data_IF_607885102496
#
_entry.id   IF_607885102496
#
_cell.length_a   1.000
_cell.length_b   1.000
_cell.length_c   1.000
_cell.angle_alpha   90.00
_cell.angle_beta   90.00
_cell.angle_gamma   90.00
#
_symmetry.space_group_name_H-M   'P 1'
#
loop_
_entity.id
_entity.type
_entity.pdbx_description
1 polymer ?
#
# COMPACT_ATOMS: atom_id res chain seq x y z
N UNK A 1 -0.44 41.06 4.75
CA UNK A 1 -1.31 40.52 4.63
C UNK A 1 -0.85 38.46 4.73
N UNK A 2 -1.01 38.52 5.99
CA UNK A 2 -0.21 37.07 6.15
C UNK A 2 -1.30 35.88 5.99
N UNK A 3 -0.98 34.94 4.93
CA UNK A 3 -2.25 33.77 4.60
C UNK A 3 -1.70 32.70 5.45
N UNK A 4 -1.66 32.10 6.63
CA UNK A 4 -1.22 31.14 7.36
C UNK A 4 -2.02 30.03 6.65
N UNK A 5 -1.63 29.10 6.16
CA UNK A 5 -2.02 27.62 5.29
C UNK A 5 -1.91 26.33 6.24
N UNK A 6 -2.55 26.57 7.37
CA UNK A 6 -2.58 24.75 7.85
C UNK A 6 -2.97 24.19 7.51
N UNK A 7 -2.46 23.62 6.63
CA UNK A 7 -2.60 21.88 6.02
C UNK A 7 -2.56 21.31 6.92
N UNK A 8 -3.59 21.24 7.84
CA UNK A 8 -3.24 19.76 8.99
C UNK A 8 -3.93 17.94 8.03
N UNK A 9 -2.85 17.59 7.17
CA UNK A 9 -3.17 16.54 6.78
C UNK A 9 -3.28 15.52 7.80
N UNK A 10 -5.01 15.09 7.71
CA UNK A 10 -5.25 13.84 8.63
C UNK A 10 -5.04 12.65 8.03
N UNK A 11 -3.72 11.66 8.06
CA UNK A 11 -3.42 10.09 7.50
C UNK A 11 -4.34 9.57 8.72
N UNK A 12 -5.64 9.42 8.25
CA UNK A 12 -6.40 8.31 9.05
C UNK A 12 -6.39 6.87 8.40
N UNK A 13 -5.07 6.60 9.30
CA UNK A 13 -4.67 5.53 9.37
C UNK A 13 -5.59 4.28 9.99
N UNK A 14 -6.62 3.75 9.23
CA UNK A 14 -7.54 3.01 9.84
C UNK A 14 -7.19 1.77 9.84
N UNK A 15 -5.94 1.13 11.32
CA UNK A 15 -5.94 0.02 11.05
C UNK A 15 -6.95 -0.49 12.00
N UNK A 16 -7.95 -0.86 10.92
CA UNK A 16 -9.83 -1.81 11.44
C UNK A 16 -9.53 -3.09 11.07
N UNK A 17 -8.32 -3.71 11.32
CA UNK A 17 -9.15 -5.15 12.05
C UNK A 17 -8.14 -5.62 12.63
N UNK A 18 -8.07 -5.96 13.92
CA UNK A 18 -7.69 -6.20 15.53
C UNK A 18 -7.14 -7.43 15.27
N UNK A 19 -6.58 -8.09 15.97
CA UNK A 19 -7.08 -9.18 17.23
C UNK A 19 -6.97 -8.56 18.45
N UNK A 20 -8.36 -8.18 19.03
CA UNK A 20 -9.57 -8.46 19.80
C UNK A 20 -9.90 -9.44 19.50
N UNK A 21 -9.72 -10.76 19.36
CA UNK A 21 -10.13 -12.16 19.39
C UNK A 21 -9.57 -13.19 19.69
N UNK A 22 -8.52 -12.88 20.84
CA UNK A 22 -7.63 -13.69 20.82
C UNK A 22 -8.08 -14.31 22.32
N UNK A 23 -9.40 -14.16 22.50
CA UNK A 23 -10.01 -14.15 24.25
C UNK A 23 -11.60 -14.47 23.89
N UNK A 24 -12.06 -15.43 24.52
CA UNK A 24 -13.74 -15.36 24.50
C UNK A 24 -14.22 -15.99 23.35
N UNK A 25 -13.93 -17.24 22.61
CA UNK A 25 -14.85 -17.72 22.32
C UNK A 25 -15.47 -19.09 23.65
N UNK A 26 -16.68 -18.89 23.22
CA UNK A 26 -17.16 -20.28 24.24
C UNK A 26 -16.87 -21.34 23.25
N UNK A 27 -16.70 -22.77 24.54
CA UNK A 27 -16.43 -24.11 23.70
C UNK A 27 -17.59 -24.28 23.12
N UNK A 28 -17.86 -24.70 21.58
CA UNK A 28 -18.22 -25.21 20.84
C UNK A 28 -17.75 -26.64 20.83
N UNK A 29 -18.34 -27.76 21.40
CA UNK A 29 -18.03 -29.09 21.59
C UNK A 29 -17.80 -30.17 20.18
N UNK A 30 -16.48 -30.46 20.08
CA UNK A 30 -16.46 -31.48 18.79
C UNK A 30 -15.25 -31.29 18.00
N UNK A 31 -14.73 -32.25 17.37
CA UNK A 31 -13.91 -33.44 17.89
C UNK A 31 -12.51 -33.63 18.05
N UNK A 32 -12.11 -34.37 18.87
CA UNK A 32 -10.80 -34.40 19.67
C UNK A 32 -9.32 -34.62 18.41
N UNK A 33 -8.32 -33.81 18.90
CA UNK A 33 -6.91 -33.77 19.18
C UNK A 33 -6.65 -34.57 17.75
N UNK A 34 -6.02 -34.21 16.63
CA UNK A 34 -4.88 -34.45 15.77
C UNK A 34 -4.79 -33.40 15.43
N UNK A 35 -5.63 -33.08 14.39
CA UNK A 35 -5.18 -31.76 13.17
C UNK A 35 -4.12 -30.73 13.44
N UNK A 36 -2.46 -31.02 13.19
CA UNK A 36 -1.79 -30.12 13.73
C UNK A 36 -1.82 -28.93 12.97
N UNK A 37 -2.40 -28.04 13.36
CA UNK A 37 -2.72 -26.70 12.99
C UNK A 37 -1.04 -25.94 12.41
N UNK A 38 -0.78 -25.85 11.21
CA UNK A 38 0.02 -25.38 10.88
C UNK A 38 0.89 -24.14 11.68
N UNK A 39 1.92 -24.01 12.40
CA UNK A 39 2.03 -22.46 13.07
C UNK A 39 2.09 -21.26 12.56
N UNK A 40 1.69 -20.65 13.36
CA UNK A 40 1.84 -19.18 12.67
C UNK A 40 2.93 -18.37 12.59
N UNK A 41 2.95 -18.18 11.36
CA UNK A 41 4.38 -17.66 10.45
C UNK A 41 4.25 -16.15 10.25
N UNK A 42 4.99 -15.42 10.78
CA UNK A 42 5.11 -14.14 10.36
C UNK A 42 6.75 -13.69 10.02
N UNK A 43 6.39 -12.97 8.55
CA UNK A 43 7.83 -12.56 8.15
C UNK A 43 7.86 -10.94 7.81
N UNK A 44 8.70 -10.36 8.24
CA UNK A 44 8.62 -8.59 7.50
C UNK A 44 10.16 -9.00 6.87
N UNK A 45 10.07 -8.24 5.85
CA UNK A 45 11.51 -8.12 5.00
C UNK A 45 11.19 -6.30 4.77
N UNK A 46 11.99 -5.98 5.34
CA UNK A 46 12.84 -4.30 5.07
C UNK A 46 13.71 -4.47 4.02
N UNK A 47 13.27 -3.39 3.18
CA UNK A 47 13.74 -2.77 1.82
C UNK A 47 14.23 -1.67 1.29
N UNK A 48 15.94 -1.52 0.77
CA UNK A 48 16.19 0.12 0.49
C UNK A 48 16.91 -0.05 -0.54
N UNK A 49 16.33 0.91 -1.76
CA UNK A 49 17.16 1.00 -2.75
C UNK A 49 17.47 2.58 -3.18
N UNK A 50 18.09 2.89 -3.49
CA UNK A 50 18.96 4.21 -3.67
C UNK A 50 19.09 4.19 -5.66
N UNK A 51 18.42 5.14 -6.03
CA UNK A 51 18.59 5.66 -7.35
C UNK A 51 19.44 6.43 -7.87
N UNK A 52 20.10 7.06 -8.67
CA UNK A 52 20.10 8.40 -9.45
C UNK A 52 19.73 8.19 -10.97
N UNK A 53 19.28 9.48 -11.40
CA UNK A 53 19.13 10.07 -12.76
C UNK A 53 19.51 10.86 -13.17
N UNK A 54 20.18 11.61 -14.03
CA UNK A 54 20.85 12.18 -14.67
C UNK A 54 18.99 12.96 -15.79
N UNK A 55 18.54 14.14 -15.64
CA UNK A 55 17.89 14.94 -16.73
C UNK A 55 18.24 16.04 -17.32
N UNK A 56 18.23 16.44 -18.29
CA UNK A 56 18.28 17.43 -18.47
C UNK A 56 17.75 18.58 -18.46
N UNK A 57 16.56 18.16 -18.18
CA UNK A 57 15.02 19.48 -18.69
C UNK A 57 14.23 18.94 -17.18
N UNK A 58 15.00 19.45 -16.01
CA UNK A 58 13.60 19.16 -14.78
C UNK A 58 12.68 19.76 -14.95
N UNK A 59 12.19 20.72 -15.23
CA UNK A 59 11.24 21.70 -15.75
C UNK A 59 10.74 21.65 -16.88
N UNK A 60 10.69 20.53 -17.66
CA UNK A 60 9.88 20.65 -18.92
C UNK A 60 9.66 22.14 -19.79
N UNK A 61 10.46 22.63 -19.88
CA UNK A 61 10.46 23.20 -20.27
C UNK A 61 11.29 23.43 -21.68
N UNK A 62 11.09 23.61 -23.07
CA UNK A 62 11.82 23.24 -24.13
C UNK A 62 13.05 24.97 -24.59
N UNK A 63 12.85 26.15 -23.94
CA UNK A 63 13.26 27.17 -23.71
C UNK A 63 13.94 27.72 -22.90
N UNK A 64 13.67 27.19 -21.52
CA UNK A 64 14.74 27.49 -20.72
C UNK A 64 15.27 26.03 -19.43
N UNK A 65 15.55 25.21 -20.33
CA UNK A 65 16.28 24.13 -20.14
C UNK A 65 16.83 24.40 -18.95
N UNK A 66 16.32 23.32 -17.25
CA UNK A 66 17.51 23.49 -16.43
C UNK A 66 18.37 21.66 -16.16
N UNK A 67 19.42 21.38 -16.18
CA UNK A 67 19.43 20.30 -15.90
C UNK A 67 20.26 19.94 -14.51
N UNK A 68 19.94 18.75 -14.07
CA UNK A 68 20.22 18.08 -13.04
C UNK A 68 20.30 16.56 -12.84
N UNK A 69 21.15 16.07 -11.87
CA UNK A 69 21.35 14.81 -11.01
C UNK A 69 20.50 14.80 -9.86
N UNK A 70 19.85 14.11 -10.08
CA UNK A 70 18.50 13.55 -8.83
C UNK A 70 19.03 12.01 -8.38
N UNK A 71 18.91 12.12 -6.98
CA UNK A 71 19.18 10.75 -6.18
C UNK A 71 17.55 10.55 -5.42
N UNK A 72 17.44 9.08 -5.79
CA UNK A 72 16.23 8.61 -5.40
C UNK A 72 16.58 7.66 -4.31
N UNK A 73 15.62 7.98 -2.82
CA UNK A 73 15.88 6.80 -1.87
C UNK A 73 14.65 6.65 -1.53
N UNK A 74 14.32 4.94 -1.29
CA UNK A 74 12.99 4.56 -1.08
C UNK A 74 13.42 3.22 -0.06
N UNK A 75 13.23 3.76 1.16
CA UNK A 75 12.89 2.65 1.86
C UNK A 75 11.12 1.91 1.84
N UNK A 76 11.49 0.62 2.35
CA UNK A 76 10.60 -0.06 1.91
C UNK A 76 10.20 -1.00 3.27
N UNK A 77 8.91 -1.64 3.40
CA UNK A 77 8.55 -2.99 4.18
C UNK A 77 7.84 -3.78 3.87
N UNK A 78 7.95 -4.92 3.53
CA UNK A 78 6.90 -6.11 2.82
C UNK A 78 6.65 -6.92 4.31
N UNK A 79 5.51 -7.22 4.69
CA UNK A 79 5.08 -8.22 5.72
C UNK A 79 3.80 -9.13 4.92
N UNK A 80 4.14 -10.23 5.70
CA UNK A 80 3.17 -11.24 5.67
C UNK A 80 2.63 -12.28 7.22
N UNK A 81 1.74 -12.17 7.51
CA UNK A 81 1.24 -12.96 8.78
C UNK A 81 -0.04 -14.30 8.21
N UNK A 82 0.49 -15.60 8.81
CA UNK A 82 -0.51 -16.37 7.84
C UNK A 82 -0.45 -17.48 9.42
N UNK A 83 -1.78 -17.35 9.57
CA UNK A 83 -2.43 -18.66 10.25
C UNK A 83 -3.25 -19.93 9.76
N UNK A 84 -3.48 -21.01 10.51
CA UNK A 84 -4.28 -21.85 9.62
C UNK A 84 -6.03 -20.78 9.21
N UNK A 85 -6.80 -19.46 10.17
CA UNK A 85 -7.61 -19.36 9.48
C UNK A 85 -7.67 -17.94 8.79
N UNK A 86 -6.56 -17.50 8.63
CA UNK A 86 -6.55 -15.92 8.00
C UNK A 86 -4.59 -15.59 7.47
N UNK A 87 -5.12 -14.83 6.56
CA UNK A 87 -3.68 -14.51 5.94
C UNK A 87 -3.48 -12.91 5.96
N UNK A 88 -2.98 -11.93 6.52
CA UNK A 88 -2.64 -10.90 6.11
C UNK A 88 -1.10 -10.94 5.69
N UNK A 89 -1.11 -9.88 4.44
CA UNK A 89 -0.04 -9.12 4.08
C UNK A 89 0.10 -8.16 3.05
N UNK A 90 1.32 -7.07 3.55
CA UNK A 90 1.39 -5.45 2.80
C UNK A 90 3.27 -5.26 2.59
N UNK A 91 2.66 -4.18 1.93
CA UNK A 91 3.64 -3.34 1.48
C UNK A 91 3.76 -2.08 1.49
N UNK A 92 4.48 -1.32 2.13
CA UNK A 92 4.66 0.08 2.14
C UNK A 92 6.09 0.76 1.61
N UNK A 93 5.92 1.66 1.36
CA UNK A 93 7.39 2.56 0.28
C UNK A 93 7.11 3.93 0.28
N UNK A 94 8.32 4.60 0.88
CA UNK A 94 8.15 5.92 0.37
C UNK A 94 9.58 6.66 -0.41
N UNK A 95 9.46 7.27 -1.25
CA UNK A 95 10.69 7.27 -2.12
C UNK A 95 10.80 8.78 -1.84
N UNK A 96 11.59 9.29 -1.38
CA UNK A 96 11.92 11.02 -0.74
C UNK A 96 13.46 11.30 -2.70
N UNK A 97 13.18 11.94 -3.15
CA UNK A 97 14.30 12.63 -3.97
C UNK A 97 15.10 13.85 -3.83
N UNK A 98 16.45 13.63 -3.75
CA UNK A 98 17.49 14.86 -3.81
C UNK A 98 17.73 15.42 -5.21
N UNK A 99 17.47 16.52 -5.63
CA UNK A 99 18.21 17.40 -6.66
C UNK A 99 19.74 17.77 -6.69
N UNK A 100 20.88 17.84 -6.88
CA UNK A 100 22.42 18.44 -6.21
C UNK A 100 22.33 19.71 -6.48
N UNK A 101 21.86 20.35 -7.83
CA UNK A 101 21.85 21.14 -8.42
C UNK A 101 20.73 22.67 -7.25
N UNK A 102 19.78 21.95 -7.66
CA UNK A 102 18.55 22.63 -7.62
C UNK A 102 17.84 22.58 -6.26
N UNK A 103 18.12 22.45 -4.84
CA UNK A 103 17.00 22.21 -3.83
C UNK A 103 15.83 22.27 -3.42
N UNK A 104 15.64 23.32 -4.05
CA UNK A 104 14.03 23.46 -4.97
C UNK A 104 13.15 22.75 -5.21
N UNK A 105 13.58 21.91 -5.83
CA UNK A 105 12.64 20.78 -6.18
C UNK A 105 12.96 19.57 -5.27
N UNK A 106 13.81 19.04 -4.43
CA UNK A 106 14.06 18.23 -3.60
C UNK A 106 12.77 17.82 -2.95
N UNK A 107 12.07 16.43 -2.37
CA UNK A 107 10.96 16.49 -1.66
C UNK A 107 11.83 15.05 -0.98
N UNK A 108 11.33 14.71 0.65
CA UNK A 108 11.64 13.99 1.26
C UNK A 108 10.10 12.32 1.04
N UNK A 109 9.54 13.16 0.41
CA UNK A 109 8.11 12.02 0.44
C UNK A 109 7.27 12.40 -0.99
N UNK A 110 8.39 12.55 -1.64
CA UNK A 110 7.75 12.42 -3.85
C UNK A 110 6.53 11.24 -3.97
N UNK A 111 6.77 10.54 -3.42
CA UNK A 111 5.72 8.63 -3.50
C UNK A 111 5.39 8.14 -2.42
N UNK A 112 4.41 8.16 -1.99
CA UNK A 112 4.44 6.61 -1.03
C UNK A 112 3.22 5.64 -1.84
N UNK A 113 3.61 4.33 -1.55
CA UNK A 113 2.80 3.15 -1.68
C UNK A 113 2.63 2.65 -1.57
N UNK A 114 1.45 2.06 -0.53
CA UNK A 114 0.98 1.21 0.43
C UNK A 114 0.18 0.51 -0.39
N UNK A 115 0.41 -1.26 -0.05
CA UNK A 115 -0.81 -1.98 -0.14
C UNK A 115 -0.70 -3.19 0.09
N UNK A 116 -2.46 -3.37 0.79
CA UNK A 116 -2.75 -4.78 2.03
C UNK A 116 -3.40 -5.54 1.22
N UNK A 117 -3.29 -6.80 1.27
CA UNK A 117 -4.26 -7.91 1.09
C UNK A 117 -4.36 -8.83 2.31
N UNK A 118 -5.62 -9.26 2.63
CA UNK A 118 -6.40 -10.27 3.38
C UNK A 118 -7.36 -11.47 3.08
N UNK A 119 -6.94 -12.44 3.97
CA UNK A 119 -8.10 -12.96 3.66
C UNK A 119 -8.29 -13.90 4.76
N UNK A 120 -9.91 -14.20 5.08
CA UNK A 120 -10.28 -14.36 6.43
C UNK A 120 -10.91 -15.88 6.79
N UNK A 121 -10.84 -16.88 6.36
CA UNK A 121 -11.95 -18.11 6.72
C UNK A 121 -12.79 -17.67 8.16
N UNK A 122 -14.06 -17.39 7.78
CA UNK A 122 -14.82 -17.32 8.62
C UNK A 122 -15.46 -17.87 8.81
N UNK A 123 -15.47 -19.65 8.48
CA UNK A 123 -16.17 -20.73 8.52
C UNK A 123 -15.69 -22.00 7.67
N UNK A 124 -15.80 -23.14 7.79
CA UNK A 124 -14.77 -23.74 6.45
C UNK A 124 -15.60 -23.85 5.40
N UNK A 125 -16.82 -22.76 5.05
CA UNK A 125 -17.31 -23.20 3.56
C UNK A 125 -17.06 -21.18 3.25
N UNK A 126 -16.97 -20.54 4.22
CA UNK A 126 -17.14 -18.88 4.17
C UNK A 126 -15.36 -18.36 4.18
N UNK A 127 -15.78 -17.33 2.90
CA UNK A 127 -14.01 -16.96 3.24
C UNK A 127 -14.22 -14.77 2.76
N UNK A 128 -13.85 -14.49 3.47
CA UNK A 128 -13.70 -13.03 3.51
C UNK A 128 -12.15 -12.55 2.85
N UNK A 129 -12.15 -11.68 1.59
CA UNK A 129 -11.15 -11.07 1.12
C UNK A 129 -11.05 -9.69 1.45
N UNK A 130 -10.15 -9.11 1.19
CA UNK A 130 -9.74 -7.59 1.13
C UNK A 130 -8.23 -7.12 0.56
N UNK A 131 -8.46 -6.35 -0.33
CA UNK A 131 -7.35 -5.80 -0.95
C UNK A 131 -7.44 -4.34 -0.84
N UNK A 132 -6.61 -3.60 -0.60
CA UNK A 132 -6.73 -2.22 -0.61
C UNK A 132 -5.22 -2.04 -1.04
N UNK A 133 -5.20 -0.56 -2.06
CA UNK A 133 -3.80 -0.30 -2.78
C UNK A 133 -4.12 1.29 -2.49
N UNK A 134 -3.24 1.84 -2.19
CA UNK A 134 -2.85 3.64 -2.04
C UNK A 134 -1.53 4.29 -2.22
N UNK A 135 -1.82 4.81 -3.42
CA UNK A 135 -0.91 5.67 -3.45
C UNK A 135 -1.12 7.16 -3.91
N UNK A 136 0.08 7.82 -3.03
CA UNK A 136 0.49 9.35 -2.92
C UNK A 136 1.50 9.48 -4.27
N UNK A 137 1.65 10.52 -5.13
CA UNK A 137 2.38 10.62 -5.63
C UNK A 137 2.76 12.34 -5.78
N UNK A 138 4.12 12.87 -5.86
CA UNK A 138 4.12 13.97 -6.67
C UNK A 138 5.06 14.36 -8.02
N UNK A 139 5.02 13.09 -8.71
CA UNK A 139 5.90 12.75 -9.66
C UNK A 139 4.74 13.38 -10.99
N UNK A 140 5.93 13.87 -12.12
CA UNK A 140 5.88 14.69 -12.87
C UNK A 140 5.51 13.97 -14.69
N UNK A 141 5.51 12.80 -14.63
CA UNK A 141 5.48 11.74 -15.26
C UNK A 141 4.26 10.87 -15.77
N UNK A 142 2.94 11.53 -15.34
CA UNK A 142 1.55 11.33 -15.77
C UNK A 142 1.38 11.87 -17.32
N UNK A 143 1.31 11.59 -18.18
CA UNK A 143 0.32 11.73 -19.20
C UNK A 143 -0.98 11.45 -18.31
N UNK A 144 -1.71 12.10 -18.29
CA UNK A 144 -3.02 12.40 -18.26
C UNK A 144 -3.87 11.74 -19.38
N UNK A 145 -5.23 10.82 -19.22
CA UNK A 145 -5.67 10.11 -20.44
C UNK A 145 -6.72 11.66 -21.50
N UNK A 146 -6.38 12.76 -21.01
CA UNK A 146 -6.67 14.05 -21.83
C UNK A 146 -5.72 15.38 -21.95
N UNK A 147 -4.66 14.95 -21.89
CA UNK A 147 -3.46 15.70 -22.68
C UNK A 147 -2.05 15.39 -21.73
N UNK A 148 -1.30 16.11 -22.00
CA UNK A 148 0.25 16.36 -21.95
C UNK A 148 0.16 17.16 -20.34
N UNK A 149 0.39 16.66 -19.13
CA UNK A 149 0.87 17.71 -17.91
C UNK A 149 2.09 18.26 -17.74
N UNK A 150 2.28 19.71 -18.21
CA UNK A 150 3.53 20.81 -17.80
C UNK A 150 3.53 20.86 -15.90
N UNK A 151 3.22 20.22 -15.31
CA UNK A 151 3.81 20.61 -14.17
C UNK A 151 3.48 19.45 -12.74
N UNK A 152 4.20 19.64 -11.46
CA UNK A 152 4.59 18.96 -10.65
C UNK A 152 3.06 18.78 -9.59
N UNK A 153 2.25 17.96 -10.28
CA UNK A 153 1.08 18.05 -8.91
C UNK A 153 0.72 16.85 -8.13
N UNK A 154 0.21 17.19 -7.04
CA UNK A 154 0.10 15.84 -5.92
C UNK A 154 -1.23 14.95 -6.35
N UNK A 155 -0.99 13.81 -6.67
CA UNK A 155 -1.80 12.77 -6.81
C UNK A 155 -2.20 12.15 -5.94
N UNK A 156 -3.19 11.49 -5.85
CA UNK A 156 -3.68 10.67 -4.60
C UNK A 156 -5.08 9.57 -5.25
N UNK A 157 -4.66 8.14 -4.93
CA UNK A 157 -5.16 7.03 -5.55
C UNK A 157 -5.50 6.11 -4.24
N UNK A 158 -6.56 5.64 -3.95
CA UNK A 158 -7.57 4.75 -3.11
C UNK A 158 -7.95 3.89 -3.98
N UNK A 159 -8.02 2.53 -3.92
CA UNK A 159 -9.18 1.77 -4.35
C UNK A 159 -8.80 0.54 -3.11
N UNK A 160 -10.04 0.31 -2.53
CA UNK A 160 -10.41 -1.06 -2.07
C UNK A 160 -11.92 -1.82 -2.47
N UNK A 161 -11.18 -3.27 -2.63
CA UNK A 161 -11.65 -4.44 -3.02
C UNK A 161 -11.88 -5.09 -1.68
N UNK A 162 -13.11 -5.36 -1.39
CA UNK A 162 -13.98 -6.12 -0.82
C UNK A 162 -14.47 -7.50 -1.34
N UNK A 163 -14.13 -8.94 -0.60
CA UNK A 163 -14.53 -10.13 -1.77
C UNK A 163 -15.32 -11.02 -0.49
N UNK A 164 -16.12 -11.89 -1.27
CA UNK A 164 -16.49 -13.20 -0.48
C UNK A 164 -16.48 -14.76 -0.94
N UNK A 165 -16.03 -15.58 -0.98
CA UNK A 165 -16.24 -16.76 -1.45
C UNK A 165 -16.73 -17.85 -0.51
N UNK A 166 -17.73 -17.96 -1.05
CA UNK A 166 -19.11 -19.34 -0.57
C UNK A 166 -18.76 -20.59 -1.30
N UNK A 167 -18.51 -21.60 -0.50
CA UNK A 167 -17.91 -22.67 -0.59
C UNK A 167 -20.09 -23.52 -0.46
N UNK A 168 -20.49 -23.63 -1.49
CA UNK A 168 -21.61 -24.05 -1.37
C UNK A 168 -21.79 -25.65 -1.06
N UNK A 169 -20.53 -26.51 -1.84
CA UNK A 169 -20.78 -27.72 -2.05
C UNK A 169 -19.19 -27.72 -2.39
N UNK A 170 -18.75 -29.26 -2.28
CA UNK A 170 -16.82 -29.44 -1.92
C UNK A 170 -16.37 -29.18 -3.33
N UNK A 171 -17.93 -29.03 -4.72
CA UNK A 171 -17.10 -28.53 -6.15
C UNK A 171 -17.71 -27.50 -6.48
N UNK A 172 -18.70 -26.45 -6.09
CA UNK A 172 -18.87 -25.03 -6.06
C UNK A 172 -18.78 -24.15 -5.18
N UNK A 173 -18.03 -23.24 -5.68
CA UNK A 173 -17.84 -22.13 -5.26
C UNK A 173 -17.95 -20.53 -5.88
N UNK A 174 -18.85 -19.80 -5.15
CA UNK A 174 -18.78 -18.93 -5.44
C UNK A 174 -18.33 -17.99 -4.68
N UNK A 175 -18.10 -16.90 -5.72
CA UNK A 175 -17.20 -15.65 -5.52
C UNK A 175 -18.04 -14.39 -6.20
N UNK A 176 -17.82 -13.24 -4.95
CA UNK A 176 -18.27 -12.02 -5.57
C UNK A 176 -17.43 -10.82 -4.75
N UNK A 177 -16.98 -10.15 -5.28
CA UNK A 177 -16.15 -8.63 -5.29
C UNK A 177 -16.53 -7.28 -5.83
N UNK A 178 -15.93 -6.10 -5.12
CA UNK A 178 -16.64 -4.84 -5.41
C UNK A 178 -15.59 -4.03 -5.77
#
# INVERSE_FOLDING_TARGET
>A
MSRTWRGSLLVALVIAFAPVAAQAQPPLIGPPLTERVPPARTLIIPSFTISGEYNDNIVLDNRNKIDDFIIGYTPGIDFAHQTPTYRIGGRVSATGEKFIDHDEFSNVLSRITFLLNGSYRLTETLTLNLDEAFLLSRDTHQATTEGVGTGRFLSYSNSITPGIAWKVDPRITVRASG
#
